data_IF_414723809084
#
_entry.id   IF_414723809084
#
_cell.length_a   1.000
_cell.length_b   1.000
_cell.length_c   1.000
_cell.angle_alpha   90.00
_cell.angle_beta   90.00
_cell.angle_gamma   90.00
#
_symmetry.space_group_name_H-M   'P 1'
#
loop_
_entity.id
_entity.type
_entity.pdbx_description
1 polymer ?
#
# COMPACT_ATOMS: atom_id res chain seq x y z
N UNK A 1 -5.46 -4.85 -23.70
CA UNK A 1 -5.25 -3.49 -23.68
C UNK A 1 -5.05 -2.72 -22.18
N UNK A 2 -4.05 -2.15 -22.07
CA UNK A 2 -3.52 -1.61 -20.60
C UNK A 2 -4.52 -0.33 -20.36
N UNK A 3 -5.40 -0.26 -19.91
CA UNK A 3 -5.87 1.27 -19.57
C UNK A 3 -4.83 2.37 -18.91
N UNK A 4 -4.77 3.26 -20.30
CA UNK A 4 -4.23 4.41 -19.71
C UNK A 4 -5.32 5.34 -19.11
N UNK A 5 -4.64 5.92 -18.10
CA UNK A 5 -5.63 6.88 -17.49
C UNK A 5 -4.61 8.07 -17.29
N UNK A 6 -5.34 9.63 -17.70
CA UNK A 6 -4.49 11.35 -18.29
C UNK A 6 -4.89 11.68 -16.48
N UNK A 7 -4.44 12.36 -15.85
CA UNK A 7 -4.48 12.96 -14.76
C UNK A 7 -3.39 14.13 -14.95
N UNK A 8 -3.89 15.11 -14.77
CA UNK A 8 -3.58 16.50 -14.20
C UNK A 8 -3.34 16.95 -13.04
N UNK A 9 -2.16 17.74 -12.66
CA UNK A 9 -1.86 17.48 -11.03
C UNK A 9 -1.48 19.23 -11.15
N UNK A 10 -1.88 19.87 -10.26
CA UNK A 10 -1.20 21.41 -9.51
C UNK A 10 -0.70 21.19 -8.76
N UNK A 11 0.61 21.77 -8.90
CA UNK A 11 1.68 21.73 -7.87
C UNK A 11 2.26 23.13 -7.75
N UNK A 12 2.37 23.74 -6.08
CA UNK A 12 2.63 24.98 -6.14
C UNK A 12 3.24 25.48 -5.01
N UNK A 13 4.33 26.32 -4.60
CA UNK A 13 4.99 26.57 -3.59
C UNK A 13 6.44 25.69 -3.70
N UNK A 14 6.75 25.62 -2.75
CA UNK A 14 7.78 24.79 -2.16
C UNK A 14 7.94 23.37 -3.27
N UNK A 15 6.92 22.59 -3.03
CA UNK A 15 6.62 21.54 -3.80
C UNK A 15 6.74 21.54 -5.45
N UNK A 16 6.73 22.64 -6.22
CA UNK A 16 7.01 22.81 -7.32
C UNK A 16 8.52 23.02 -7.56
N UNK A 17 9.04 24.00 -7.08
CA UNK A 17 10.65 23.73 -6.82
C UNK A 17 11.35 22.99 -6.24
N UNK A 18 10.68 21.95 -5.47
CA UNK A 18 11.61 20.52 -5.42
C UNK A 18 11.16 19.53 -6.93
N UNK A 19 10.23 19.65 -7.28
CA UNK A 19 9.91 18.97 -8.26
C UNK A 19 10.83 19.84 -9.25
N UNK A 20 10.96 20.94 -10.22
CA UNK A 20 11.92 21.48 -10.89
C UNK A 20 13.48 21.17 -10.67
N UNK A 21 13.83 21.40 -8.89
CA UNK A 21 15.65 20.28 -8.99
C UNK A 21 15.06 19.31 -9.53
N UNK A 22 14.55 18.43 -8.98
CA UNK A 22 14.56 16.71 -9.70
C UNK A 22 14.49 16.17 -11.25
N UNK A 23 13.71 17.41 -12.01
CA UNK A 23 13.30 17.42 -13.22
C UNK A 23 13.84 18.06 -14.44
N UNK A 24 14.47 17.46 -15.79
CA UNK A 24 15.31 18.61 -16.36
C UNK A 24 16.41 17.57 -16.93
N UNK A 25 17.30 18.05 -17.12
CA UNK A 25 18.77 17.77 -17.89
C UNK A 25 19.62 17.51 -16.50
N UNK A 26 19.84 18.19 -15.72
CA UNK A 26 20.50 18.18 -14.51
C UNK A 26 19.63 17.15 -13.34
N UNK A 27 18.27 16.82 -13.53
CA UNK A 27 17.39 16.37 -12.62
C UNK A 27 17.75 14.56 -12.84
N UNK A 28 17.41 14.37 -11.64
CA UNK A 28 17.23 12.80 -11.43
C UNK A 28 16.22 11.94 -12.64
N UNK A 29 14.84 12.87 -12.98
CA UNK A 29 13.95 12.52 -14.26
C UNK A 29 13.90 13.36 -15.55
N UNK A 30 13.38 12.90 -16.88
CA UNK A 30 13.66 13.49 -17.65
C UNK A 30 12.23 14.83 -17.73
N UNK A 31 11.05 13.68 -16.85
CA UNK A 31 9.77 14.86 -16.96
C UNK A 31 9.11 14.58 -15.42
N UNK A 32 8.44 15.72 -15.28
CA UNK A 32 6.85 15.22 -14.32
C UNK A 32 6.73 14.57 -14.12
N UNK A 33 5.94 13.50 -15.80
CA UNK A 33 5.27 12.60 -15.30
C UNK A 33 6.07 11.29 -15.30
N UNK A 34 7.45 11.17 -15.75
CA UNK A 34 8.13 9.95 -15.25
C UNK A 34 8.23 10.17 -13.45
N UNK A 35 8.46 11.02 -12.88
CA UNK A 35 8.44 11.63 -11.10
C UNK A 35 7.36 11.20 -11.15
N UNK A 36 6.40 11.64 -11.37
CA UNK A 36 5.15 11.18 -10.61
C UNK A 36 4.71 9.50 -10.30
N UNK A 37 5.04 9.25 -11.55
CA UNK A 37 5.05 7.69 -11.98
C UNK A 37 5.68 7.09 -10.77
N UNK A 38 6.95 7.22 -10.95
CA UNK A 38 7.91 7.28 -9.86
C UNK A 38 7.13 6.66 -8.83
N UNK A 39 6.60 8.38 -8.35
CA UNK A 39 6.36 8.09 -6.70
C UNK A 39 5.12 7.64 -6.68
N UNK A 40 4.10 7.26 -7.73
CA UNK A 40 2.96 6.58 -7.50
C UNK A 40 3.54 4.92 -6.84
N UNK A 41 4.58 4.49 -7.80
CA UNK A 41 5.04 3.12 -7.48
C UNK A 41 5.27 3.29 -6.33
N UNK A 42 6.08 3.95 -5.66
CA UNK A 42 7.11 3.71 -4.24
C UNK A 42 5.43 4.20 -2.98
N UNK A 43 4.69 4.91 -3.24
CA UNK A 43 3.52 4.94 -2.92
C UNK A 43 3.13 3.46 -2.87
N UNK A 44 2.56 2.63 -3.52
CA UNK A 44 1.84 1.81 -3.80
C UNK A 44 2.60 0.59 -3.04
N UNK A 45 3.98 0.08 -3.19
CA UNK A 45 5.09 -0.13 -3.18
C UNK A 45 4.85 -0.61 -1.24
N UNK A 46 5.14 0.96 -0.76
CA UNK A 46 4.72 1.61 0.38
C UNK A 46 3.75 0.48 1.30
N UNK A 47 2.44 0.93 0.81
CA UNK A 47 1.16 0.41 1.49
C UNK A 47 0.91 -0.88 1.03
N UNK A 48 1.31 -1.49 0.23
CA UNK A 48 1.48 -2.79 0.11
C UNK A 48 2.40 -3.58 1.21
N UNK A 49 3.51 -3.39 1.33
CA UNK A 49 4.48 -3.46 2.67
C UNK A 49 3.74 -3.34 4.23
N UNK A 50 3.19 -2.57 3.98
CA UNK A 50 2.69 -1.80 5.54
C UNK A 50 1.44 -2.78 5.77
N UNK A 51 0.85 -2.94 4.51
CA UNK A 51 -0.36 -3.85 4.85
C UNK A 51 0.04 -5.17 5.20
N UNK A 52 0.95 -5.75 4.26
CA UNK A 52 1.52 -7.20 4.22
C UNK A 52 2.44 -7.02 5.83
N UNK A 53 3.11 -6.77 6.32
CA UNK A 53 3.88 -6.58 7.59
C UNK A 53 2.79 -6.73 9.07
N UNK A 54 1.79 -5.67 8.44
CA UNK A 54 0.84 -5.76 9.85
C UNK A 54 -0.21 -7.09 9.58
N UNK A 55 -0.34 -7.63 9.13
CA UNK A 55 -1.39 -8.83 8.82
C UNK A 55 -0.12 -10.30 8.93
N UNK A 56 1.54 -10.23 9.21
CA UNK A 56 2.14 -10.97 9.31
C UNK A 56 2.63 -11.19 10.70
N UNK A 57 3.05 -9.72 11.29
CA UNK A 57 2.71 -9.40 12.51
C UNK A 57 0.88 -10.14 13.45
N UNK A 58 0.15 -9.84 13.23
CA UNK A 58 -1.06 -10.23 13.76
C UNK A 58 -1.12 -11.51 13.45
N UNK A 59 -0.89 -12.17 12.21
CA UNK A 59 -0.87 -13.81 12.37
C UNK A 59 0.38 -14.24 13.28
N UNK A 60 1.80 -13.72 13.42
CA UNK A 60 2.28 -14.13 14.10
C UNK A 60 2.24 -13.98 15.80
N UNK A 61 1.33 -13.04 15.86
CA UNK A 61 0.81 -12.64 17.66
C UNK A 61 -0.01 -14.01 17.55
N UNK A 62 -1.26 -13.90 17.08
CA UNK A 62 -2.17 -15.18 16.93
C UNK A 62 -1.95 -16.87 16.98
N UNK A 63 -0.72 -16.92 16.46
CA UNK A 63 0.31 -18.22 16.33
C UNK A 63 1.24 -18.56 17.75
N UNK A 64 1.77 -17.64 17.77
CA UNK A 64 2.28 -17.97 19.35
C UNK A 64 1.90 -18.35 20.94
N UNK A 65 0.37 -18.26 20.22
CA UNK A 65 -0.56 -18.66 21.32
C UNK A 65 -0.60 -20.45 21.20
N UNK A 66 -0.43 -21.03 22.99
CA UNK A 66 -0.17 -22.60 23.15
C UNK A 66 -1.24 -23.27 22.12
N UNK A 67 -0.61 -24.59 21.78
CA UNK A 67 -2.04 -24.64 21.30
C UNK A 67 -3.13 -25.82 22.21
N UNK A 68 -3.12 -25.52 23.55
CA UNK A 68 -3.60 -25.40 24.30
C UNK A 68 -4.88 -24.53 24.31
N UNK A 69 -4.71 -23.73 23.79
CA UNK A 69 -5.75 -22.67 24.05
C UNK A 69 -6.80 -22.58 22.87
N UNK A 70 -6.04 -23.44 21.85
CA UNK A 70 -7.51 -23.33 20.36
C UNK A 70 -8.38 -24.40 21.14
N UNK A 71 -9.60 -24.27 20.69
CA UNK A 71 -11.00 -25.23 20.76
C UNK A 71 -11.47 -25.48 18.94
N UNK A 72 -11.20 -26.74 18.90
CA UNK A 72 -12.57 -27.16 18.03
C UNK A 72 -13.51 -26.22 17.51
N UNK A 73 -13.71 -25.82 16.33
CA UNK A 73 -15.01 -25.22 16.11
C UNK A 73 -15.38 -25.93 14.54
N UNK A 74 -16.53 -25.87 14.34
CA UNK A 74 -16.95 -26.24 12.80
C UNK A 74 -17.46 -25.09 12.61
N UNK A 75 -17.72 -24.89 10.88
CA UNK A 75 -18.58 -23.71 10.06
C UNK A 75 -19.54 -24.20 10.77
N UNK A 76 -20.63 -24.70 11.08
CA UNK A 76 -21.89 -24.74 11.13
C UNK A 76 -22.39 -23.94 12.61
N UNK A 77 -21.48 -24.36 13.74
CA UNK A 77 -21.36 -23.20 14.67
C UNK A 77 -20.81 -21.80 14.51
N UNK A 78 -20.18 -21.56 13.73
CA UNK A 78 -19.96 -20.39 13.23
C UNK A 78 -20.85 -19.37 12.69
N UNK A 79 -21.71 -20.49 11.86
CA UNK A 79 -22.68 -19.59 11.03
C UNK A 79 -23.81 -19.83 11.64
N UNK A 80 -24.13 -20.84 12.82
CA UNK A 80 -25.38 -20.65 13.79
C UNK A 80 -25.28 -19.27 14.58
N UNK A 81 -24.07 -19.04 14.78
CA UNK A 81 -23.47 -17.54 15.74
C UNK A 81 -24.08 -16.56 15.08
N UNK A 82 -23.71 -16.14 13.86
CA UNK A 82 -24.20 -15.26 13.15
C UNK A 82 -25.22 -14.73 12.48
N UNK A 83 -26.41 -15.11 13.03
CA UNK A 83 -27.94 -15.57 11.94
C UNK A 83 -28.77 -14.70 12.32
N UNK A 84 -28.16 -14.19 13.61
CA UNK A 84 -29.01 -12.34 14.00
C UNK A 84 -28.60 -11.35 13.23
#
# INVERSE_FOLDING_TARGET
MSRTTTMTVRVSGALSEFVATNVGEDGAYENVSEYIRDLIRRDKERVEREAFDRLKAELNRAFAAPEESYKPLTAAEVIARNRT
#
